data_IF_149711514115
#
_entry.id   IF_149711514115
#
_cell.length_a   1.000
_cell.length_b   1.000
_cell.length_c   1.000
_cell.angle_alpha   90.00
_cell.angle_beta   90.00
_cell.angle_gamma   90.00
#
_symmetry.space_group_name_H-M   'P 1'
#
loop_
_entity.id
_entity.type
_entity.pdbx_description
1 polymer ?
#
# COMPACT_ATOMS: atom_id res chain seq x y z
N UNK A 1 46.84 13.56 -39.25
CA UNK A 1 46.94 14.10 -40.25
C UNK A 1 45.51 15.11 -39.97
N UNK A 2 45.32 16.35 -40.22
CA UNK A 2 44.69 17.29 -39.82
C UNK A 2 43.97 17.25 -41.59
N UNK A 3 42.24 17.16 -41.43
CA UNK A 3 41.33 18.01 -42.67
C UNK A 3 40.30 18.18 -41.66
N UNK A 4 40.06 19.87 -42.66
CA UNK A 4 39.19 20.41 -42.05
C UNK A 4 38.10 20.10 -42.70
N UNK A 5 36.47 20.92 -41.87
CA UNK A 5 35.74 21.04 -43.16
C UNK A 5 33.89 20.93 -41.39
N UNK A 6 33.52 22.06 -41.64
CA UNK A 6 33.13 23.47 -41.88
C UNK A 6 31.25 23.30 -42.06
N UNK A 7 31.16 23.94 -40.84
CA UNK A 7 29.79 24.60 -40.59
C UNK A 7 29.85 25.35 -39.95
N UNK A 8 29.19 26.56 -40.73
CA UNK A 8 28.80 27.88 -40.71
C UNK A 8 27.58 27.82 -40.16
N UNK A 9 27.03 27.66 -39.20
CA UNK A 9 25.36 27.68 -38.91
C UNK A 9 25.10 29.20 -38.81
N UNK A 10 24.79 29.69 -40.05
CA UNK A 10 23.92 31.23 -40.03
C UNK A 10 22.56 30.58 -39.43
N UNK A 11 22.67 31.96 -38.19
CA UNK A 11 21.08 31.77 -37.63
C UNK A 11 20.40 32.92 -38.14
N UNK A 12 19.30 32.96 -38.63
CA UNK A 12 18.40 33.42 -39.26
C UNK A 12 17.23 33.51 -37.83
N UNK A 13 17.33 34.53 -37.33
CA UNK A 13 16.03 34.49 -36.23
C UNK A 13 14.65 35.06 -37.32
N UNK A 14 13.65 34.55 -37.10
CA UNK A 14 12.91 35.09 -38.19
C UNK A 14 11.77 34.96 -36.31
N UNK A 15 11.17 36.18 -36.32
CA UNK A 15 10.28 36.78 -35.59
C UNK A 15 8.65 36.11 -35.99
N UNK A 16 8.39 35.54 -35.41
CA UNK A 16 6.65 35.11 -35.90
C UNK A 16 5.97 35.85 -34.46
N UNK A 17 5.28 36.92 -35.01
CA UNK A 17 4.52 37.78 -34.25
C UNK A 17 3.18 36.51 -33.99
N UNK A 18 3.11 35.59 -33.40
CA UNK A 18 1.75 35.14 -33.11
C UNK A 18 1.06 35.93 -32.24
N UNK A 19 0.22 36.15 -33.04
CA UNK A 19 -1.11 36.91 -32.03
C UNK A 19 -2.08 35.69 -31.57
N UNK A 20 -1.65 35.49 -29.71
CA UNK A 20 -2.73 34.87 -29.80
C UNK A 20 -3.97 35.70 -28.84
N UNK A 21 -5.11 34.80 -29.60
CA UNK A 21 -6.62 35.03 -29.25
C UNK A 21 -6.93 34.20 -28.38
N UNK A 22 -6.81 34.53 -27.17
CA UNK A 22 -7.56 33.94 -25.54
C UNK A 22 -8.80 33.95 -25.92
N UNK A 23 -9.23 32.78 -26.13
CA UNK A 23 -10.84 32.76 -25.63
C UNK A 23 -10.87 31.67 -24.19
N UNK A 24 -10.97 32.64 -23.09
CA UNK A 24 -10.83 32.01 -22.32
C UNK A 24 -12.66 31.67 -21.80
N UNK A 25 -12.45 30.30 -22.28
CA UNK A 25 -13.08 29.49 -21.63
C UNK A 25 -12.72 28.75 -20.04
N UNK A 26 -13.77 28.80 -18.78
CA UNK A 26 -13.44 28.49 -17.94
C UNK A 26 -14.12 27.11 -17.59
N UNK A 27 -13.15 26.58 -17.82
CA UNK A 27 -13.06 24.67 -17.68
C UNK A 27 -13.10 24.89 -16.01
N UNK A 28 -13.79 25.06 -15.15
CA UNK A 28 -13.98 24.35 -13.65
C UNK A 28 -13.83 22.68 -13.22
N UNK A 29 -12.54 22.45 -13.87
CA UNK A 29 -12.31 21.53 -13.01
C UNK A 29 -12.52 21.22 -11.30
N UNK A 30 -13.75 20.23 -11.15
CA UNK A 30 -13.68 20.00 -9.86
C UNK A 30 -12.45 19.01 -9.40
N UNK A 31 -11.59 19.68 -8.83
CA UNK A 31 -10.77 18.67 -7.81
C UNK A 31 -11.01 18.02 -6.75
N UNK A 32 -11.83 17.07 -7.14
CA UNK A 32 -12.61 16.61 -5.56
C UNK A 32 -11.18 15.92 -5.02
N UNK A 33 -11.00 16.51 -3.60
CA UNK A 33 -10.14 16.36 -2.57
C UNK A 33 -11.02 15.13 -2.50
N UNK A 34 -10.49 13.63 -2.65
CA UNK A 34 -10.92 12.39 -2.15
C UNK A 34 -10.71 12.96 -0.55
N UNK A 35 -11.75 12.79 0.49
CA UNK A 35 -11.47 12.34 1.93
C UNK A 35 -10.56 11.32 1.82
N UNK A 36 -9.61 11.33 3.24
CA UNK A 36 -8.98 10.29 3.18
C UNK A 36 -9.65 9.82 4.45
N UNK A 37 -10.31 8.55 4.04
CA UNK A 37 -10.46 7.80 5.10
C UNK A 37 -11.78 7.42 6.55
N UNK A 38 -12.35 7.79 5.41
CA UNK A 38 -14.22 8.31 6.04
C UNK A 38 -14.76 6.83 5.81
N UNK A 39 -14.21 5.76 4.97
CA UNK A 39 -15.41 4.74 4.81
C UNK A 39 -15.60 3.53 5.95
N UNK A 40 -16.62 3.04 5.49
CA UNK A 40 -16.25 1.52 6.80
C UNK A 40 -15.05 0.54 6.26
N UNK A 41 -14.27 0.25 8.12
CA UNK A 41 -13.40 -1.02 7.78
C UNK A 41 -13.75 -2.02 8.02
N UNK A 42 -14.01 -2.93 6.78
CA UNK A 42 -14.59 -4.16 6.40
C UNK A 42 -13.58 -5.26 6.01
N UNK A 43 -12.99 -6.50 6.68
CA UNK A 43 -11.46 -7.01 6.34
C UNK A 43 -11.49 -8.30 6.01
N UNK A 44 -10.82 -9.02 5.71
CA UNK A 44 -10.66 -10.55 6.06
C UNK A 44 -9.45 -10.87 6.04
N UNK A 45 -9.10 -11.55 6.81
CA UNK A 45 -7.82 -11.47 7.50
C UNK A 45 -7.71 -13.26 7.22
N UNK A 46 -6.34 -14.03 6.40
CA UNK A 46 -5.93 -14.93 6.44
C UNK A 46 -4.64 -15.71 6.32
N UNK A 47 -4.58 -16.49 6.95
CA UNK A 47 -3.11 -17.04 7.60
C UNK A 47 -2.98 -18.88 7.42
N UNK A 48 -1.89 -18.91 6.62
CA UNK A 48 -1.99 -20.38 6.55
C UNK A 48 -0.26 -20.89 5.64
N UNK A 49 0.29 -22.17 5.60
CA UNK A 49 1.01 -22.67 4.72
C UNK A 49 0.27 -22.66 3.06
N UNK A 50 0.96 -22.26 2.44
CA UNK A 50 0.73 -22.05 0.71
C UNK A 50 0.18 -23.32 0.56
N UNK A 51 0.33 -24.53 0.83
CA UNK A 51 -0.21 -25.83 0.32
C UNK A 51 -0.86 -26.36 1.25
N UNK A 52 -1.21 -25.70 2.63
CA UNK A 52 -1.87 -26.59 3.22
C UNK A 52 -3.41 -25.91 3.81
N UNK A 53 -3.63 -25.69 5.07
CA UNK A 53 -5.15 -25.32 5.53
C UNK A 53 -5.16 -24.14 5.92
N UNK A 54 -5.68 -22.93 5.40
CA UNK A 54 -5.52 -21.47 5.80
C UNK A 54 -7.03 -21.41 6.73
N UNK A 55 -6.62 -20.54 7.81
CA UNK A 55 -7.20 -20.14 8.75
C UNK A 55 -7.83 -18.56 7.94
N UNK A 56 -8.99 -18.46 8.26
CA UNK A 56 -9.72 -17.11 8.08
C UNK A 56 -10.34 -16.59 8.89
N UNK A 57 -10.18 -15.27 9.53
CA UNK A 57 -11.37 -14.16 10.12
C UNK A 57 -11.54 -12.90 9.82
N UNK A 58 -13.08 -12.76 10.14
CA UNK A 58 -13.40 -11.09 9.58
C UNK A 58 -13.02 -10.69 10.71
N UNK A 59 -12.74 -9.25 10.55
CA UNK A 59 -12.14 -8.12 11.23
C UNK A 59 -13.33 -6.60 10.93
N UNK A 60 -13.91 -6.01 11.79
CA UNK A 60 -14.52 -4.57 11.34
C UNK A 60 -13.56 -3.80 12.67
N UNK A 61 -13.34 -2.53 12.62
CA UNK A 61 -12.68 -1.51 13.13
C UNK A 61 -13.31 -0.65 13.72
N UNK A 62 -14.48 -0.31 13.34
CA UNK A 62 -15.52 1.16 13.78
C UNK A 62 -17.28 0.55 13.75
N UNK A 63 -17.38 0.13 14.74
CA UNK A 63 -16.34 -0.13 16.05
C UNK A 63 -15.94 -1.80 15.36
N UNK A 64 -14.84 -2.15 16.59
CA UNK A 64 -14.01 -3.39 16.69
C UNK A 64 -14.96 -4.36 16.59
N UNK A 65 -14.97 -5.04 15.82
CA UNK A 65 -16.24 -6.47 15.52
C UNK A 65 -15.32 -7.69 14.29
N UNK A 66 -16.38 -8.69 14.17
CA UNK A 66 -16.23 -9.84 13.95
C UNK A 66 -15.29 -10.92 14.55
N UNK A 67 -14.66 -12.01 13.65
CA UNK A 67 -14.65 -13.21 14.54
C UNK A 67 -12.95 -13.38 14.81
N UNK A 68 -12.26 -12.25 14.43
CA UNK A 68 -11.07 -12.00 15.09
C UNK A 68 -10.90 -12.02 16.90
N UNK A 69 -9.56 -12.80 17.13
CA UNK A 69 -9.96 -12.91 18.81
C UNK A 69 -9.20 -11.43 19.50
N UNK A 70 -8.85 -10.74 18.31
CA UNK A 70 -7.85 -10.07 19.22
C UNK A 70 -8.48 -8.45 18.64
N UNK A 71 -9.49 -8.09 18.34
CA UNK A 71 -10.24 -7.14 17.24
C UNK A 71 -9.21 -5.57 17.71
N UNK A 72 -9.69 -5.25 18.84
CA UNK A 72 -8.97 -3.85 18.77
C UNK A 72 -7.79 -3.59 18.89
N UNK A 73 -6.88 -4.24 19.36
CA UNK A 73 -5.49 -4.18 19.00
C UNK A 73 -5.19 -4.79 17.48
N UNK A 74 -5.61 -5.47 16.89
CA UNK A 74 -5.43 -5.91 15.58
C UNK A 74 -5.68 -4.41 14.36
N UNK A 75 -7.19 -3.94 15.16
CA UNK A 75 -7.42 -2.85 14.43
C UNK A 75 -6.30 -1.53 15.00
N UNK A 76 -5.66 -1.50 16.01
CA UNK A 76 -4.63 -0.38 16.32
C UNK A 76 -2.99 -0.82 15.32
N UNK A 77 -2.80 -2.18 14.86
CA UNK A 77 -1.79 -2.11 14.97
C UNK A 77 -1.75 -2.01 12.67
N UNK A 78 -3.29 -2.27 12.51
CA UNK A 78 -3.28 -1.72 11.25
C UNK A 78 -3.55 -0.63 11.02
N UNK A 79 -4.21 0.38 11.89
CA UNK A 79 -3.83 1.77 11.67
C UNK A 79 -2.18 2.33 11.78
N UNK A 80 -1.49 1.81 11.71
CA UNK A 80 -0.50 2.59 11.89
C UNK A 80 0.58 1.95 10.60
N UNK A 81 -0.33 1.45 9.60
CA UNK A 81 -0.02 1.25 8.42
C UNK A 81 -0.78 1.26 7.40
N UNK A 82 -2.05 2.05 7.65
CA UNK A 82 -3.50 2.39 6.95
C UNK A 82 -3.79 1.08 6.38
N UNK A 83 -3.63 -0.07 6.94
CA UNK A 83 -4.03 -1.45 6.55
C UNK A 83 -3.27 -2.60 5.66
N UNK A 84 -1.68 -1.36 5.29
CA UNK A 84 -1.17 -2.53 4.38
C UNK A 84 -0.24 -2.86 5.69
N UNK A 85 -0.63 -4.10 6.01
CA UNK A 85 0.66 -4.80 7.36
C UNK A 85 1.98 -5.19 6.37
N UNK A 86 2.12 -5.29 5.20
CA UNK A 86 3.61 -5.64 3.77
C UNK A 86 4.66 -4.53 4.36
N UNK A 87 4.02 -2.97 4.99
CA UNK A 87 4.96 -1.89 5.03
C UNK A 87 5.34 -2.40 6.69
N UNK A 88 4.98 -3.56 7.30
CA UNK A 88 5.78 -3.40 9.07
C UNK A 88 7.08 -4.57 8.83
N UNK A 89 8.03 -4.17 9.74
CA UNK A 89 9.03 -4.52 9.32
C UNK A 89 9.43 -4.93 11.05
N UNK A 90 10.29 -5.96 11.27
CA UNK A 90 11.31 -6.60 12.37
C UNK A 90 11.01 -5.64 13.61
N UNK A 91 10.69 -6.12 14.44
CA UNK A 91 10.84 -4.62 16.12
C UNK A 91 12.29 -5.27 16.77
N UNK A 92 12.96 -4.30 16.63
CA UNK A 92 14.79 -4.19 17.48
C UNK A 92 14.39 -4.83 18.21
N UNK A 93 15.63 -5.69 18.76
CA UNK A 93 15.50 -6.94 20.09
C UNK A 93 15.12 -7.97 19.93
N UNK A 94 13.95 -8.25 18.69
CA UNK A 94 12.81 -9.48 18.89
C UNK A 94 14.00 -10.53 18.09
N UNK A 95 13.41 -11.70 18.61
CA UNK A 95 14.34 -13.19 17.88
C UNK A 95 13.56 -13.74 17.77
N UNK A 96 13.60 -15.16 16.52
CA UNK A 96 12.89 -15.96 15.97
C UNK A 96 13.63 -16.99 15.64
N UNK A 97 13.46 -18.58 15.87
CA UNK A 97 14.12 -19.22 15.34
C UNK A 97 14.58 -19.42 13.82
N UNK A 98 15.77 -19.96 13.39
CA UNK A 98 15.48 -20.55 11.81
C UNK A 98 15.13 -21.36 11.55
N UNK A 99 13.93 -21.77 11.93
CA UNK A 99 13.33 -23.32 11.21
C UNK A 99 12.54 -22.43 9.79
N UNK A 100 12.50 -23.22 8.77
CA UNK A 100 12.00 -22.96 7.40
C UNK A 100 10.41 -23.27 7.94
N UNK A 101 9.39 -22.71 8.47
CA UNK A 101 7.76 -23.57 7.85
C UNK A 101 7.35 -21.99 7.45
N UNK A 102 7.20 -21.98 6.32
CA UNK A 102 6.19 -20.58 5.78
C UNK A 102 5.43 -20.58 5.88
N UNK A 103 4.78 -18.96 5.93
CA UNK A 103 3.26 -18.76 6.61
C UNK A 103 3.04 -17.44 5.35
N UNK A 104 2.42 -17.72 4.58
CA UNK A 104 1.26 -16.85 4.09
C UNK A 104 0.26 -16.03 4.54
N UNK A 105 0.29 -14.94 4.69
CA UNK A 105 -0.76 -13.93 5.32
C UNK A 105 -1.24 -13.19 4.58
N UNK A 106 -2.41 -12.81 4.50
CA UNK A 106 -3.46 -11.89 3.22
C UNK A 106 -4.15 -10.89 4.41
N UNK A 107 -4.34 -9.77 3.92
CA UNK A 107 -5.60 -8.96 4.57
C UNK A 107 -6.17 -8.51 2.89
N UNK A 108 -7.80 -8.74 2.87
CA UNK A 108 -8.37 -8.34 1.55
C UNK A 108 -9.96 -7.40 2.56
N UNK A 109 -10.02 -6.78 1.48
CA UNK A 109 -11.90 -5.87 1.73
C UNK A 109 -11.66 -4.53 1.64
N UNK A 110 -12.18 -3.59 2.83
CA UNK A 110 -12.09 -2.15 2.64
C UNK A 110 -11.06 -1.84 3.86
N UNK A 111 -10.08 -0.60 3.61
CA UNK A 111 -9.77 -0.35 5.07
C UNK A 111 -10.15 1.12 5.05
N UNK A 112 -11.29 1.80 5.75
CA UNK A 112 -11.95 3.13 5.73
C UNK A 112 -11.89 3.54 4.27
N UNK A 113 -12.62 2.76 3.99
CA UNK A 113 -13.23 2.35 2.50
C UNK A 113 -11.94 2.92 0.98
N UNK A 114 -11.28 2.18 1.62
CA UNK A 114 -9.55 2.38 0.36
C UNK A 114 -9.77 0.94 -0.03
N UNK A 115 -9.67 0.19 -0.91
CA UNK A 115 -9.66 -1.39 -1.57
C UNK A 115 -8.14 -1.84 -1.12
N UNK A 116 -8.11 -2.77 -0.36
CA UNK A 116 -6.93 -3.71 0.30
C UNK A 116 -6.59 -4.88 -0.13
N UNK A 117 -6.05 -5.34 -0.69
CA UNK A 117 -5.61 -6.86 -1.24
C UNK A 117 -3.63 -7.25 -1.09
N UNK A 118 -3.56 -7.44 0.04
CA UNK A 118 -2.14 -7.26 0.20
C UNK A 118 -1.66 -8.72 1.29
N UNK A 119 -1.00 -9.36 0.88
CA UNK A 119 -0.03 -10.28 0.77
C UNK A 119 1.53 -10.47 0.96
N UNK A 120 1.51 -11.37 1.99
CA UNK A 120 2.89 -11.61 2.55
C UNK A 120 3.61 -13.26 3.05
N UNK A 121 4.28 -13.09 2.56
CA UNK A 121 5.12 -14.79 2.99
C UNK A 121 5.88 -14.20 4.03
N UNK A 122 5.75 -15.03 5.55
CA UNK A 122 6.90 -14.93 6.34
C UNK A 122 8.05 -16.70 6.48
N UNK A 123 8.91 -16.78 7.06
CA UNK A 123 9.94 -17.64 7.07
C UNK A 123 8.74 -18.54 7.66
N UNK A 124 8.63 -18.03 9.22
CA UNK A 124 7.88 -18.99 10.11
C UNK A 124 6.91 -18.24 10.50
N UNK A 125 6.09 -18.74 11.82
CA UNK A 125 4.88 -18.37 12.46
C UNK A 125 5.18 -16.76 13.62
N UNK A 126 6.57 -17.43 14.27
CA UNK A 126 7.44 -16.61 14.73
C UNK A 126 7.64 -15.17 13.92
N UNK A 127 8.61 -15.11 12.93
CA UNK A 127 8.12 -14.30 12.46
C UNK A 127 7.07 -13.52 12.27
N UNK A 128 6.14 -14.23 11.63
CA UNK A 128 4.62 -13.48 10.89
C UNK A 128 4.33 -12.98 12.39
N UNK A 129 3.91 -13.31 13.20
CA UNK A 129 3.29 -12.73 14.65
C UNK A 129 4.32 -11.65 14.97
N UNK A 130 5.67 -11.23 15.35
CA UNK A 130 6.34 -10.59 15.37
C UNK A 130 6.35 -9.08 14.84
N UNK A 131 6.25 -9.42 13.35
CA UNK A 131 6.26 -8.57 12.63
C UNK A 131 5.19 -7.37 12.59
N UNK A 132 3.82 -8.27 12.56
CA UNK A 132 2.81 -8.06 12.70
C UNK A 132 1.74 -8.02 13.49
N UNK A 133 2.17 -8.14 14.80
CA UNK A 133 1.33 -7.78 16.04
C UNK A 133 -0.05 -8.70 16.12
N UNK A 134 -0.88 -7.76 16.22
CA UNK A 134 -1.88 -8.42 16.65
C UNK A 134 -3.00 -9.06 15.55
N UNK A 135 -2.65 -8.42 14.39
CA UNK A 135 -2.96 -8.74 12.84
C UNK A 135 -3.47 -10.40 12.74
N UNK A 136 -2.38 -11.02 12.59
CA UNK A 136 -2.91 -12.47 12.43
C UNK A 136 -2.09 -13.45 13.61
N UNK A 137 -2.71 -12.67 15.15
CA UNK A 137 -3.10 -13.59 15.88
C UNK A 137 -4.39 -14.22 16.22
N UNK A 138 -4.60 -15.48 15.77
CA UNK A 138 -5.87 -16.22 15.78
C UNK A 138 -5.81 -17.40 14.87
#
# INVERSE_FOLDING_TARGET
MRWRNGTMHVHRSTTIHMRMLVLAATLTSSMACGDAGSGPTELTLSVGPKDGTTQTVSLTCDPPGGTHGHKADACADLAKVNGDFTTLAMPSGKQCTLELDPQEAEVKGSWRGQQVDRKQEYSNRCVLTTVTGSIFQF
#
